data_IF_018538386199
#
_entry.id   IF_018538386199
#
_cell.length_a   1.000
_cell.length_b   1.000
_cell.length_c   1.000
_cell.angle_alpha   90.00
_cell.angle_beta   90.00
_cell.angle_gamma   90.00
#
_symmetry.space_group_name_H-M   'P 1'
#
loop_
_entity.id
_entity.type
_entity.pdbx_description
1 polymer ?
#
# COMPACT_ATOMS: atom_id res chain seq x y z
N UNK A 1 26.39 -8.69 12.00
CA UNK A 1 25.12 -9.60 11.56
C UNK A 1 24.95 -7.43 11.13
N UNK A 2 23.76 -7.77 9.82
CA UNK A 2 23.32 -6.63 9.31
C UNK A 2 22.69 -6.49 9.58
N UNK A 3 22.04 -4.71 10.41
CA UNK A 3 20.86 -4.43 11.00
C UNK A 3 19.45 -4.58 10.30
N UNK A 4 18.72 -5.72 10.29
CA UNK A 4 17.17 -5.71 9.73
C UNK A 4 16.89 -4.70 9.58
N UNK A 5 16.61 -3.93 8.11
CA UNK A 5 15.29 -2.79 8.63
C UNK A 5 14.53 -2.71 9.07
N UNK A 6 13.52 -2.19 10.10
CA UNK A 6 12.37 -2.00 10.34
C UNK A 6 11.28 -0.98 9.99
N UNK A 7 10.39 -1.77 9.36
CA UNK A 7 9.03 -0.58 8.60
C UNK A 7 8.91 0.49 9.61
N UNK A 8 8.28 1.58 8.79
CA UNK A 8 7.68 2.32 9.64
C UNK A 8 5.85 2.23 9.02
N UNK A 9 5.13 2.66 9.90
CA UNK A 9 3.68 3.29 9.35
C UNK A 9 3.25 4.56 8.74
N UNK A 10 2.66 4.30 7.82
CA UNK A 10 2.32 5.58 7.29
C UNK A 10 0.95 6.30 7.53
N UNK A 11 1.25 7.14 8.17
CA UNK A 11 -0.45 7.80 8.86
C UNK A 11 -0.01 9.34 8.65
N UNK A 12 -1.41 9.87 8.31
CA UNK A 12 -1.45 11.06 7.95
C UNK A 12 -0.47 11.91 7.23
N UNK A 13 0.39 11.13 5.81
CA UNK A 13 1.29 11.51 5.02
C UNK A 13 2.84 11.17 5.52
N UNK A 14 2.90 10.46 6.62
CA UNK A 14 4.38 10.42 7.34
C UNK A 14 4.33 9.39 7.59
N UNK A 15 6.03 9.23 7.96
CA UNK A 15 6.43 7.65 7.92
C UNK A 15 6.61 7.89 9.26
N UNK A 16 5.81 6.84 10.46
CA UNK A 16 5.89 7.32 11.96
C UNK A 16 6.31 5.76 12.20
N UNK A 17 7.25 6.06 13.23
CA UNK A 17 8.07 4.33 13.84
C UNK A 17 7.10 4.33 15.03
N UNK A 18 6.66 2.70 15.09
CA UNK A 18 5.40 1.97 16.18
C UNK A 18 6.18 2.32 17.72
N UNK A 19 5.50 2.55 18.30
CA UNK A 19 5.66 2.30 19.76
C UNK A 19 5.71 0.65 20.38
N UNK A 20 5.59 0.19 19.44
CA UNK A 20 5.71 -1.44 19.94
C UNK A 20 7.32 -1.81 19.97
N UNK A 21 7.31 -2.57 20.99
CA UNK A 21 8.95 -3.83 20.69
C UNK A 21 8.40 -4.88 20.10
N UNK A 22 7.27 -4.79 19.51
CA UNK A 22 7.13 -6.71 18.84
C UNK A 22 7.54 -6.43 17.03
N UNK A 23 7.76 -7.07 16.95
CA UNK A 23 7.88 -6.73 15.37
C UNK A 23 7.90 -8.27 14.43
N UNK A 24 7.89 -8.64 13.18
CA UNK A 24 7.29 -9.81 12.90
C UNK A 24 8.37 -9.59 11.09
N UNK A 25 9.15 -11.01 11.33
CA UNK A 25 9.96 -10.99 9.58
C UNK A 25 8.97 -10.89 8.71
N UNK A 26 9.45 -10.50 7.88
CA UNK A 26 8.63 -10.86 6.19
C UNK A 26 9.89 -11.81 5.63
N UNK A 27 10.26 -12.60 5.08
CA UNK A 27 10.99 -13.50 4.63
C UNK A 27 10.80 -13.92 3.80
N UNK A 28 11.68 -14.36 2.54
CA UNK A 28 11.91 -14.64 1.80
C UNK A 28 11.44 -16.06 1.43
N UNK A 29 10.33 -16.45 0.80
CA UNK A 29 10.08 -18.07 0.89
C UNK A 29 11.05 -18.99 0.50
N UNK A 30 11.81 -18.67 -0.51
CA UNK A 30 12.92 -19.38 -1.51
C UNK A 30 14.03 -19.57 -0.50
N UNK A 31 14.60 -18.43 0.00
CA UNK A 31 16.12 -18.75 0.63
C UNK A 31 15.75 -18.79 2.02
N UNK A 32 14.51 -18.38 2.55
CA UNK A 32 14.50 -17.95 4.07
C UNK A 32 15.45 -16.88 4.73
N UNK A 33 15.59 -15.91 3.98
CA UNK A 33 16.13 -14.74 4.27
C UNK A 33 15.30 -13.99 4.60
N UNK A 34 15.66 -13.04 6.06
CA UNK A 34 15.03 -11.92 6.28
C UNK A 34 14.95 -10.89 5.69
N UNK A 35 13.91 -10.44 4.91
CA UNK A 35 14.26 -9.21 3.90
C UNK A 35 13.47 -7.31 4.73
N UNK A 36 12.61 -7.86 5.74
CA UNK A 36 12.54 -6.73 6.51
C UNK A 36 11.86 -7.21 7.85
N UNK A 37 11.58 -6.10 8.93
CA UNK A 37 10.63 -6.20 9.80
C UNK A 37 9.32 -5.51 9.83
N UNK A 38 8.25 -5.90 10.16
CA UNK A 38 7.21 -4.80 10.53
C UNK A 38 6.47 -4.45 11.45
N UNK A 39 6.41 -3.90 12.21
CA UNK A 39 5.89 -3.55 13.49
C UNK A 39 4.53 -4.13 13.84
N UNK A 40 4.10 -5.19 15.16
CA UNK A 40 2.86 -5.47 15.51
C UNK A 40 2.34 -4.08 16.40
N UNK A 41 2.02 -3.08 15.48
CA UNK A 41 1.68 -2.15 16.17
C UNK A 41 0.27 -2.08 17.28
N UNK A 42 0.31 -1.41 18.03
CA UNK A 42 -0.52 -1.69 19.21
C UNK A 42 -1.65 -1.15 19.32
N UNK A 43 -2.52 -1.51 19.66
CA UNK A 43 -4.24 -1.18 19.39
C UNK A 43 -4.25 0.39 19.39
N UNK A 44 -3.76 1.20 20.53
CA UNK A 44 -3.93 2.78 20.68
C UNK A 44 -3.48 3.54 19.15
N UNK A 45 -2.25 2.93 18.73
CA UNK A 45 -1.67 3.63 17.33
C UNK A 45 -2.62 3.27 16.24
N UNK A 46 -3.47 2.22 16.37
CA UNK A 46 -4.61 1.82 15.43
C UNK A 46 -5.84 2.67 15.69
N UNK A 47 -6.49 2.66 17.00
CA UNK A 47 -7.49 3.75 17.17
C UNK A 47 -7.01 5.45 16.67
N UNK A 48 -5.93 5.33 16.96
CA UNK A 48 -5.32 6.96 16.68
C UNK A 48 -5.40 6.64 14.89
N UNK A 49 -4.65 5.95 14.35
CA UNK A 49 -4.92 6.11 13.42
C UNK A 49 -6.32 6.11 12.17
N UNK A 50 -7.26 5.52 13.18
CA UNK A 50 -8.61 5.30 12.20
C UNK A 50 -9.53 6.94 12.82
N UNK A 51 -9.24 7.55 13.79
CA UNK A 51 -9.78 8.85 14.41
C UNK A 51 -9.01 10.05 12.95
N UNK A 52 -7.90 9.71 12.79
CA UNK A 52 -6.80 10.24 11.83
C UNK A 52 -7.49 10.54 10.59
N UNK A 53 -8.03 8.97 10.35
CA UNK A 53 -8.60 9.02 8.78
C UNK A 53 -10.09 9.41 8.71
N UNK A 54 -11.08 9.19 9.69
CA UNK A 54 -12.19 9.64 10.31
C UNK A 54 -12.49 11.19 10.02
N UNK A 55 -11.31 11.95 10.73
CA UNK A 55 -10.91 13.35 9.98
C UNK A 55 -10.61 13.76 9.23
N UNK A 56 -10.00 13.68 8.01
CA UNK A 56 -9.40 13.15 7.12
C UNK A 56 -10.41 12.84 5.80
N UNK A 57 -12.00 12.19 5.99
CA UNK A 57 -12.51 11.74 5.44
C UNK A 57 -13.99 12.75 5.37
N UNK A 58 -14.17 13.42 5.89
CA UNK A 58 -14.96 14.59 6.63
C UNK A 58 -14.33 15.70 5.59
N UNK A 59 -13.62 15.83 4.98
CA UNK A 59 -12.94 17.00 4.19
C UNK A 59 -13.15 16.30 2.86
N UNK A 60 -12.74 15.04 2.65
CA UNK A 60 -12.47 14.05 1.33
C UNK A 60 -13.43 14.32 0.84
N UNK A 61 -14.79 13.72 1.67
CA UNK A 61 -16.15 13.46 1.24
C UNK A 61 -16.68 14.37 0.22
N UNK A 62 -16.30 15.86 0.90
CA UNK A 62 -16.60 17.02 0.36
C UNK A 62 -16.22 18.14 -1.13
N UNK A 63 -15.08 16.76 -1.41
CA UNK A 63 -14.54 17.32 -2.31
C UNK A 63 -15.13 16.43 -3.85
N UNK A 64 -15.42 17.15 -4.76
CA UNK A 64 -16.02 16.88 -6.10
C UNK A 64 -15.43 15.23 -6.46
N UNK A 65 -16.64 14.49 -6.85
CA UNK A 65 -16.34 13.21 -7.66
C UNK A 65 -14.84 12.80 -8.72
N UNK A 66 -15.19 14.00 -9.74
CA UNK A 66 -14.32 13.86 -10.50
C UNK A 66 -12.53 14.41 -10.11
N UNK A 67 -12.71 15.55 -9.20
CA UNK A 67 -11.55 15.81 -8.74
C UNK A 67 -10.92 14.60 -8.19
N UNK A 68 -11.64 13.80 -7.25
CA UNK A 68 -11.35 12.46 -6.46
C UNK A 68 -10.51 11.23 -7.14
N UNK A 69 -11.18 11.16 -8.21
CA UNK A 69 -10.71 10.37 -9.59
C UNK A 69 -9.59 10.70 -10.03
N UNK A 70 -9.17 12.11 -9.98
CA UNK A 70 -8.38 12.31 -10.40
C UNK A 70 -6.61 11.68 -9.87
N UNK A 71 -6.66 11.67 -8.55
CA UNK A 71 -6.15 11.06 -7.67
C UNK A 71 -5.60 9.97 -8.04
N UNK A 72 -6.72 8.88 -8.39
CA UNK A 72 -6.54 7.81 -9.12
C UNK A 72 -6.00 7.73 -10.41
N UNK A 73 -6.04 8.49 -11.14
CA UNK A 73 -5.24 8.43 -12.43
C UNK A 73 -3.99 8.41 -12.32
N UNK A 74 -4.03 9.15 -11.35
CA UNK A 74 -2.45 9.79 -10.68
C UNK A 74 -1.49 8.54 -10.55
N UNK A 75 -2.26 7.78 -9.54
CA UNK A 75 -2.14 6.77 -8.99
C UNK A 75 -1.60 5.56 -9.92
N UNK A 76 -2.46 5.26 -10.45
CA UNK A 76 -2.33 4.32 -11.77
C UNK A 76 -1.36 4.76 -12.38
N UNK A 77 -0.96 5.91 -13.18
CA UNK A 77 0.37 5.90 -13.92
C UNK A 77 1.74 5.89 -12.81
N UNK A 78 1.53 5.96 -11.62
CA UNK A 78 3.07 5.75 -10.94
C UNK A 78 3.33 3.98 -10.87
N UNK A 79 1.40 3.13 -10.58
CA UNK A 79 1.89 1.89 -10.56
C UNK A 79 2.53 1.28 -11.80
N UNK A 80 2.04 1.88 -12.87
CA UNK A 80 2.44 1.95 -14.15
C UNK A 80 4.37 1.90 -14.51
N UNK A 81 4.63 2.86 -13.89
CA UNK A 81 5.94 3.33 -13.63
C UNK A 81 6.72 2.05 -12.74
N UNK A 82 6.21 2.14 -11.81
CA UNK A 82 7.14 0.66 -10.84
C UNK A 82 6.67 -0.79 -10.53
N UNK A 83 5.84 -0.72 -12.39
CA UNK A 83 5.19 -2.08 -12.15
C UNK A 83 6.42 -3.35 -11.86
N UNK A 84 7.77 -2.89 -12.39
CA UNK A 84 8.44 -3.98 -12.49
C UNK A 84 9.50 -4.08 -11.19
N UNK A 85 9.39 -3.16 -10.42
CA UNK A 85 9.51 -2.41 -9.34
C UNK A 85 8.91 -3.16 -8.11
N UNK A 86 7.19 -3.60 -8.34
CA UNK A 86 6.34 -4.12 -7.70
C UNK A 86 6.30 -5.49 -7.23
N UNK A 87 6.48 -6.06 -9.22
CA UNK A 87 6.24 -7.44 -9.24
C UNK A 87 8.28 -8.09 -9.04
N UNK A 88 8.73 -7.40 -8.68
CA UNK A 88 10.41 -8.34 -8.04
C UNK A 88 9.89 -8.17 -6.39
N UNK A 89 8.79 -7.18 -5.66
CA UNK A 89 9.08 -7.03 -4.70
C UNK A 89 8.03 -8.18 -4.14
N UNK A 90 6.91 -8.07 -4.81
CA UNK A 90 6.02 -9.65 -5.30
C UNK A 90 6.62 -11.14 -4.80
N UNK A 91 7.58 -11.49 -5.82
CA UNK A 91 8.46 -12.13 -6.01
C UNK A 91 9.40 -12.73 -4.99
N UNK A 92 10.04 -11.71 -4.51
CA UNK A 92 10.94 -11.80 -3.20
C UNK A 92 10.13 -12.54 -1.75
N UNK A 93 8.68 -11.58 -1.83
CA UNK A 93 8.23 -12.06 -0.22
C UNK A 93 7.06 -12.97 -0.55
N UNK A 94 6.45 -13.59 -1.80
CA UNK A 94 5.35 -14.02 -1.88
C UNK A 94 6.42 -15.50 -2.69
N UNK A 95 7.18 -15.68 -3.20
CA UNK A 95 8.19 -16.43 -4.20
C UNK A 95 7.86 -17.16 -5.41
N UNK A 96 6.42 -16.64 -6.00
CA UNK A 96 6.02 -17.01 -6.96
C UNK A 96 7.42 -16.57 -8.32
N UNK A 97 6.96 -16.78 -9.31
CA UNK A 97 7.96 -15.98 -10.62
C UNK A 97 7.54 -14.83 -10.82
N UNK A 98 8.31 -14.07 -11.81
CA UNK A 98 8.36 -12.95 -11.89
C UNK A 98 7.24 -12.41 -12.94
N UNK A 99 7.03 -13.39 -14.15
CA UNK A 99 6.13 -13.65 -15.16
C UNK A 99 4.57 -13.38 -14.14
N UNK A 100 4.29 -14.06 -13.10
CA UNK A 100 3.02 -14.04 -12.75
C UNK A 100 2.66 -13.07 -11.90
N UNK A 101 3.63 -12.15 -11.15
CA UNK A 101 4.06 -11.42 -10.40
C UNK A 101 3.93 -10.25 -11.01
N UNK A 102 3.93 -9.91 -12.30
CA UNK A 102 4.14 -8.98 -13.43
C UNK A 102 2.45 -8.91 -13.82
N UNK A 103 1.59 -10.05 -14.14
CA UNK A 103 0.13 -10.23 -14.12
C UNK A 103 -0.25 -10.02 -12.90
N UNK A 104 -0.18 -9.91 -11.37
CA UNK A 104 -0.67 -9.57 -10.65
C UNK A 104 -0.89 -8.02 -10.09
N UNK A 105 0.57 -7.15 -10.45
CA UNK A 105 0.28 -6.07 -10.33
C UNK A 105 -0.29 -5.63 -11.75
N UNK A 106 -0.88 -6.06 -12.74
CA UNK A 106 -1.80 -5.80 -14.13
C UNK A 106 -2.74 -5.82 -13.65
N UNK A 107 -3.24 -6.69 -12.74
CA UNK A 107 -4.64 -6.74 -11.81
C UNK A 107 -4.91 -5.73 -11.23
N UNK A 108 -3.98 -5.45 -10.35
CA UNK A 108 -4.15 -4.08 -9.18
C UNK A 108 -4.19 -2.99 -10.03
N UNK A 109 -3.53 -2.51 -11.51
CA UNK A 109 -3.33 -1.63 -11.92
C UNK A 109 -4.96 -1.47 -12.70
N UNK A 110 -5.51 -2.75 -13.70
CA UNK A 110 -6.85 -2.56 -13.76
C UNK A 110 -8.07 -1.82 -12.64
N UNK A 111 -7.63 -2.89 -11.28
CA UNK A 111 -8.54 -2.41 -10.46
C UNK A 111 -8.62 -0.96 -9.81
N UNK A 112 -7.44 0.06 -10.17
CA UNK A 112 -7.27 1.09 -10.22
C UNK A 112 -7.77 2.09 -11.54
N UNK A 113 -7.24 1.63 -12.41
CA UNK A 113 -8.38 1.75 -13.46
C UNK A 113 -10.23 1.87 -13.80
N UNK A 114 -10.54 0.82 -13.37
CA UNK A 114 -11.43 0.77 -12.80
C UNK A 114 -12.33 1.90 -11.92
N UNK A 115 -11.64 2.04 -10.74
CA UNK A 115 -12.00 2.73 -9.27
C UNK A 115 -12.11 4.00 -10.17
N UNK A 116 -11.15 4.42 -11.32
CA UNK A 116 -11.19 5.38 -11.93
C UNK A 116 -12.18 6.08 -12.33
N UNK A 117 -13.16 5.17 -12.90
CA UNK A 117 -13.80 5.21 -13.81
C UNK A 117 -15.26 5.39 -12.85
N UNK A 118 -15.08 5.57 -12.04
CA UNK A 118 -16.25 5.57 -10.79
C UNK A 118 -17.15 6.59 -11.36
N UNK A 119 -17.03 8.06 -10.93
CA UNK A 119 -17.69 9.25 -11.36
C UNK A 119 -18.48 8.98 -12.41
N UNK A 120 -18.20 8.24 -13.61
CA UNK A 120 -19.16 8.00 -14.64
C UNK A 120 -20.40 7.49 -14.20
N UNK A 121 -19.83 5.57 -13.35
CA UNK A 121 -20.94 4.91 -13.19
C UNK A 121 -21.68 5.54 -12.01
N UNK A 122 -21.59 6.41 -11.25
CA UNK A 122 -22.22 7.03 -10.08
C UNK A 122 -23.41 7.86 -10.86
N UNK A 123 -23.33 8.51 -12.23
CA UNK A 123 -24.64 9.03 -12.64
C UNK A 123 -25.71 8.38 -13.67
N UNK A 124 -25.02 6.55 -12.96
CA UNK A 124 -26.42 5.84 -13.63
C UNK A 124 -26.84 5.81 -14.62
#
# INVERSE_FOLDING_TARGET
>A
MADVRKLKNYIDGEWVESKTDKYEDVINPATGEVLCQVPISTRAELDQAAVIAEQAFEKWSQVAVPRRARVLFSFQQLLIQHKEELARLITLENGKNLSEARGEVQRGIENVEFAAGAPTLMMG
#
